data_IF_939456550776
#
_entry.id   IF_939456550776
#
_cell.length_a   1.000
_cell.length_b   1.000
_cell.length_c   1.000
_cell.angle_alpha   90.00
_cell.angle_beta   90.00
_cell.angle_gamma   90.00
#
_symmetry.space_group_name_H-M   'P 1'
#
loop_
_entity.id
_entity.type
_entity.pdbx_description
1 polymer ?
2 water ?
#
# COMPACT_ATOMS: atom_id res chain seq x y z
N UNK A 1 32.09 32.05 20.10
CA UNK A 1 32.01 30.57 20.24
C UNK A 1 30.79 30.07 19.48
N UNK A 2 30.57 28.75 19.50
CA UNK A 2 29.44 28.14 18.82
C UNK A 2 28.22 27.98 19.71
N UNK A 3 27.09 28.52 19.27
CA UNK A 3 25.85 28.39 20.03
C UNK A 3 25.50 26.91 19.94
N UNK A 4 25.05 26.33 21.04
CA UNK A 4 24.70 24.92 21.02
C UNK A 4 23.32 24.60 21.57
N UNK A 5 22.83 23.45 21.18
CA UNK A 5 21.53 23.01 21.62
C UNK A 5 21.69 21.61 22.16
N UNK A 6 20.58 20.92 22.36
CA UNK A 6 20.62 19.58 22.90
C UNK A 6 19.45 18.73 22.44
N UNK A 7 19.75 17.49 22.09
CA UNK A 7 18.74 16.55 21.68
C UNK A 7 18.79 15.42 22.70
N UNK A 8 17.99 15.54 23.75
CA UNK A 8 17.96 14.53 24.79
C UNK A 8 19.33 13.93 25.05
N UNK A 9 20.05 14.44 26.03
CA UNK A 9 21.37 13.92 26.37
C UNK A 9 22.43 14.04 25.29
N UNK A 10 22.09 14.68 24.18
CA UNK A 10 23.06 14.85 23.12
C UNK A 10 23.28 16.32 22.82
N UNK A 11 24.47 16.80 23.15
CA UNK A 11 24.80 18.19 22.90
C UNK A 11 25.45 18.30 21.53
N UNK A 12 25.02 19.31 20.78
CA UNK A 12 25.55 19.58 19.45
C UNK A 12 25.89 21.05 19.33
N UNK A 13 26.75 21.37 18.37
CA UNK A 13 27.12 22.76 18.17
C UNK A 13 26.62 23.21 16.81
N UNK A 14 26.04 24.41 16.78
CA UNK A 14 25.55 24.98 15.53
C UNK A 14 26.75 25.49 14.75
N UNK A 15 26.85 25.04 13.52
CA UNK A 15 27.96 25.40 12.66
C UNK A 15 27.94 26.83 12.16
N UNK A 16 29.05 27.22 11.56
CA UNK A 16 29.24 28.54 10.95
C UNK A 16 28.66 29.75 11.71
N UNK A 17 28.67 29.67 13.04
CA UNK A 17 28.17 30.75 13.86
C UNK A 17 26.79 31.25 13.52
N UNK A 18 25.79 30.38 13.68
CA UNK A 18 24.40 30.75 13.38
C UNK A 18 23.57 30.80 14.67
N UNK A 19 22.77 31.84 14.81
CA UNK A 19 21.91 31.98 15.97
C UNK A 19 21.00 30.74 16.03
N UNK A 20 20.48 30.44 17.21
CA UNK A 20 19.58 29.31 17.36
C UNK A 20 18.29 29.65 16.66
N UNK A 21 17.97 30.93 16.62
CA UNK A 21 16.75 31.37 15.97
C UNK A 21 16.88 31.29 14.44
N UNK A 22 18.12 31.22 13.97
CA UNK A 22 18.36 31.08 12.54
C UNK A 22 17.76 29.74 12.16
N UNK A 23 18.18 28.71 12.87
CA UNK A 23 17.71 27.35 12.65
C UNK A 23 16.21 27.30 12.79
N UNK A 24 15.75 27.69 13.96
CA UNK A 24 14.33 27.69 14.20
C UNK A 24 13.62 28.43 13.09
N UNK A 25 14.13 29.61 12.75
CA UNK A 25 13.52 30.41 11.71
C UNK A 25 13.55 29.78 10.34
N UNK A 26 14.72 29.28 9.95
CA UNK A 26 14.90 28.67 8.65
C UNK A 26 14.30 27.27 8.43
N UNK A 27 14.39 26.37 9.40
CA UNK A 27 13.85 25.01 9.21
C UNK A 27 12.59 24.70 9.96
N UNK A 28 12.05 25.71 10.63
CA UNK A 28 10.81 25.55 11.40
C UNK A 28 10.83 24.30 12.28
N UNK A 29 11.93 24.10 12.98
CA UNK A 29 12.05 22.96 13.87
C UNK A 29 12.70 23.37 15.18
N UNK A 30 12.38 22.63 16.24
CA UNK A 30 12.94 22.88 17.56
C UNK A 30 12.45 24.10 18.30
N UNK A 31 13.00 24.29 19.50
CA UNK A 31 12.66 25.43 20.37
C UNK A 31 13.79 25.69 21.37
N UNK A 32 13.66 26.78 22.12
CA UNK A 32 14.67 27.14 23.10
C UNK A 32 14.25 26.79 24.52
N UNK A 33 15.21 26.33 25.31
CA UNK A 33 14.99 25.97 26.70
C UNK A 33 16.25 26.44 27.38
N UNK A 34 16.18 27.65 27.92
CA UNK A 34 17.34 28.22 28.55
C UNK A 34 18.18 28.71 27.39
N UNK A 35 19.48 28.52 27.49
CA UNK A 35 20.37 28.96 26.44
C UNK A 35 20.72 27.79 25.52
N UNK A 36 19.79 26.85 25.40
CA UNK A 36 19.99 25.67 24.56
C UNK A 36 18.87 25.52 23.55
N UNK A 37 19.20 24.89 22.42
CA UNK A 37 18.22 24.64 21.39
C UNK A 37 17.78 23.20 21.56
N UNK A 38 16.48 22.98 21.66
CA UNK A 38 15.98 21.64 21.88
C UNK A 38 15.49 20.98 20.62
N UNK A 39 16.32 20.11 20.07
CA UNK A 39 15.97 19.38 18.85
C UNK A 39 15.56 17.96 19.16
N UNK A 40 14.57 17.46 18.44
CA UNK A 40 14.13 16.10 18.65
C UNK A 40 15.07 15.22 17.82
N UNK A 41 15.07 13.89 18.07
CA UNK A 41 15.93 12.96 17.34
C UNK A 41 16.02 13.15 15.82
N UNK A 42 14.88 13.31 15.17
CA UNK A 42 14.82 13.49 13.71
C UNK A 42 15.48 14.80 13.29
N UNK A 43 14.94 15.90 13.81
CA UNK A 43 15.44 17.23 13.52
C UNK A 43 16.95 17.30 13.70
N UNK A 44 17.42 16.78 14.81
CA UNK A 44 18.84 16.80 15.08
C UNK A 44 19.58 16.13 13.92
N UNK A 45 19.21 14.89 13.65
CA UNK A 45 19.83 14.11 12.57
C UNK A 45 19.70 14.89 11.28
N UNK A 46 18.49 15.37 11.03
CA UNK A 46 18.22 16.15 9.85
C UNK A 46 19.32 17.22 9.70
N UNK A 47 19.36 18.16 10.64
CA UNK A 47 20.34 19.22 10.59
C UNK A 47 21.76 18.71 10.51
N UNK A 48 22.04 17.55 11.10
CA UNK A 48 23.39 17.03 11.07
C UNK A 48 23.81 16.76 9.64
N UNK A 49 22.90 16.22 8.85
CA UNK A 49 23.20 15.93 7.45
C UNK A 49 23.26 17.22 6.63
N UNK A 50 22.59 18.25 7.12
CA UNK A 50 22.60 19.53 6.45
C UNK A 50 23.95 20.21 6.70
N UNK A 51 24.79 19.57 7.49
CA UNK A 51 26.11 20.13 7.79
C UNK A 51 25.94 21.35 8.68
N UNK A 52 24.73 21.52 9.20
CA UNK A 52 24.40 22.65 10.05
C UNK A 52 24.83 22.60 11.51
N UNK A 53 25.15 21.41 12.02
CA UNK A 53 25.58 21.28 13.42
C UNK A 53 26.61 20.17 13.59
N UNK A 54 27.41 20.27 14.65
CA UNK A 54 28.41 19.23 14.93
C UNK A 54 28.07 18.63 16.29
N UNK A 55 28.71 17.51 16.62
CA UNK A 55 28.45 16.81 17.87
C UNK A 55 29.58 16.86 18.87
N UNK A 56 29.21 16.89 20.14
CA UNK A 56 30.17 16.90 21.22
C UNK A 56 30.79 15.52 21.28
N UNK A 57 29.95 14.48 21.34
CA UNK A 57 30.45 13.12 21.40
C UNK A 57 30.32 12.46 20.04
N UNK A 58 31.25 11.55 19.73
CA UNK A 58 31.27 10.85 18.46
C UNK A 58 30.08 9.89 18.31
N UNK A 59 29.76 9.19 19.39
CA UNK A 59 28.66 8.23 19.41
C UNK A 59 27.32 8.82 19.04
N UNK A 60 27.04 10.01 19.55
CA UNK A 60 25.77 10.68 19.33
C UNK A 60 25.11 10.38 17.99
N UNK A 61 25.78 10.76 16.90
CA UNK A 61 25.23 10.52 15.56
C UNK A 61 24.69 9.10 15.45
N UNK A 62 25.57 8.12 15.57
CA UNK A 62 25.17 6.73 15.51
C UNK A 62 24.00 6.45 16.46
N UNK A 63 24.16 6.84 17.72
CA UNK A 63 23.13 6.63 18.73
C UNK A 63 21.77 7.11 18.23
N UNK A 64 21.70 8.38 17.84
CA UNK A 64 20.45 8.95 17.36
C UNK A 64 19.99 8.29 16.07
N UNK A 65 20.95 7.86 15.25
CA UNK A 65 20.60 7.20 14.01
C UNK A 65 19.92 5.88 14.33
N UNK A 66 20.32 5.26 15.43
CA UNK A 66 19.74 3.98 15.85
C UNK A 66 18.41 4.24 16.52
N UNK A 67 18.38 5.30 17.32
CA UNK A 67 17.19 5.74 18.04
C UNK A 67 15.99 5.79 17.11
N UNK A 68 16.15 6.56 16.03
CA UNK A 68 15.14 6.68 14.99
C UNK A 68 15.62 5.66 13.99
N UNK A 69 14.74 5.07 13.20
CA UNK A 69 15.23 4.08 12.25
C UNK A 69 15.49 4.66 10.88
N UNK A 70 16.28 3.94 10.10
CA UNK A 70 16.63 4.37 8.76
C UNK A 70 15.36 4.62 7.97
N UNK A 71 14.45 3.66 8.04
CA UNK A 71 13.18 3.74 7.36
C UNK A 71 12.38 4.98 7.74
N UNK A 72 12.14 5.13 9.03
CA UNK A 72 11.42 6.29 9.54
C UNK A 72 12.17 7.57 9.23
N UNK A 73 13.50 7.55 9.35
CA UNK A 73 14.29 8.76 9.07
C UNK A 73 14.18 9.25 7.62
N UNK A 74 14.46 8.34 6.68
CA UNK A 74 14.40 8.64 5.26
C UNK A 74 13.06 9.30 4.94
N UNK A 75 12.00 8.76 5.52
CA UNK A 75 10.68 9.32 5.29
C UNK A 75 10.69 10.77 5.76
N UNK A 76 11.09 10.96 7.02
CA UNK A 76 11.16 12.29 7.63
C UNK A 76 11.87 13.30 6.74
N UNK A 77 13.07 12.92 6.32
CA UNK A 77 13.88 13.78 5.48
C UNK A 77 13.19 14.14 4.17
N UNK A 78 12.77 13.13 3.43
CA UNK A 78 12.11 13.38 2.17
C UNK A 78 10.96 14.35 2.36
N UNK A 79 9.98 13.98 3.16
CA UNK A 79 8.84 14.85 3.40
C UNK A 79 9.30 16.25 3.79
N UNK A 80 10.41 16.32 4.52
CA UNK A 80 10.93 17.60 4.96
C UNK A 80 11.51 18.39 3.78
N UNK A 81 12.42 17.77 3.04
CA UNK A 81 13.03 18.42 1.90
C UNK A 81 12.02 18.82 0.86
N UNK A 82 10.93 18.07 0.78
CA UNK A 82 9.88 18.37 -0.17
C UNK A 82 9.18 19.66 0.27
N UNK A 83 9.22 19.95 1.57
CA UNK A 83 8.60 21.18 2.05
C UNK A 83 7.61 21.07 3.20
N UNK A 84 7.07 19.89 3.46
CA UNK A 84 6.09 19.72 4.52
C UNK A 84 6.60 20.01 5.93
N UNK A 85 5.64 20.16 6.83
CA UNK A 85 5.93 20.37 8.24
C UNK A 85 5.71 18.95 8.77
N UNK A 86 6.77 18.29 9.21
CA UNK A 86 6.63 16.93 9.68
C UNK A 86 6.64 16.80 11.19
N UNK A 87 6.13 15.68 11.68
CA UNK A 87 6.07 15.40 13.09
C UNK A 87 5.67 13.94 13.30
N UNK A 88 6.52 13.20 14.00
CA UNK A 88 6.28 11.78 14.27
C UNK A 88 5.86 11.56 15.70
N UNK A 89 4.98 10.58 15.91
CA UNK A 89 4.48 10.24 17.23
C UNK A 89 3.38 9.21 17.10
N UNK A 90 3.13 8.45 18.17
CA UNK A 90 2.10 7.43 18.15
C UNK A 90 2.47 6.36 17.16
N UNK A 91 3.72 6.40 16.67
CA UNK A 91 4.17 5.43 15.70
C UNK A 91 3.70 5.74 14.29
N UNK A 92 3.50 7.03 14.02
CA UNK A 92 3.05 7.48 12.72
C UNK A 92 3.77 8.77 12.38
N UNK A 93 3.89 9.08 11.10
CA UNK A 93 4.55 10.31 10.68
C UNK A 93 3.49 11.24 10.09
N UNK A 94 3.27 12.35 10.76
CA UNK A 94 2.27 13.31 10.31
C UNK A 94 2.93 14.45 9.55
N UNK A 95 2.29 14.89 8.48
CA UNK A 95 2.82 15.97 7.66
C UNK A 95 1.68 16.78 7.06
N UNK A 96 1.87 18.09 6.98
CA UNK A 96 0.87 19.00 6.44
C UNK A 96 1.59 19.98 5.53
N UNK A 97 0.83 20.63 4.67
CA UNK A 97 1.38 21.60 3.73
C UNK A 97 1.66 22.89 4.48
N UNK A 98 0.92 23.10 5.58
CA UNK A 98 1.12 24.31 6.35
C UNK A 98 0.24 24.42 7.59
N UNK A 99 -1.07 24.49 7.39
CA UNK A 99 -2.00 24.61 8.51
C UNK A 99 -3.23 23.75 8.34
N UNK A 100 -3.30 22.99 7.25
CA UNK A 100 -4.43 22.11 6.99
C UNK A 100 -4.30 20.87 7.85
N UNK A 101 -5.28 19.98 7.75
CA UNK A 101 -5.26 18.74 8.52
C UNK A 101 -4.01 17.97 8.08
N UNK A 102 -3.28 17.39 9.05
CA UNK A 102 -2.08 16.64 8.70
C UNK A 102 -2.46 15.40 7.90
N UNK A 103 -1.46 14.60 7.57
CA UNK A 103 -1.67 13.36 6.83
C UNK A 103 -0.78 12.31 7.49
N UNK A 104 -1.33 11.12 7.73
CA UNK A 104 -0.57 10.08 8.39
C UNK A 104 0.16 9.17 7.40
N UNK A 105 1.44 9.03 7.64
CA UNK A 105 2.29 8.19 6.82
C UNK A 105 2.60 6.98 7.72
N UNK A 106 2.56 5.79 7.15
CA UNK A 106 2.82 4.57 7.92
C UNK A 106 4.00 3.79 7.36
N UNK A 107 5.17 3.96 7.95
CA UNK A 107 6.37 3.25 7.51
C UNK A 107 6.14 1.77 7.73
N UNK A 108 6.30 0.99 6.65
CA UNK A 108 6.09 -0.45 6.68
C UNK A 108 7.39 -1.21 6.41
N UNK A 109 7.36 -2.51 6.67
CA UNK A 109 8.51 -3.39 6.45
C UNK A 109 7.99 -4.72 5.94
N UNK A 110 8.52 -5.11 4.78
CA UNK A 110 8.15 -6.35 4.09
C UNK A 110 7.64 -7.51 4.94
N UNK A 111 8.21 -7.68 6.12
CA UNK A 111 7.78 -8.79 6.94
C UNK A 111 6.72 -8.46 8.00
N UNK A 112 6.16 -7.26 7.93
CA UNK A 112 5.12 -6.88 8.89
C UNK A 112 3.83 -7.58 8.48
N UNK A 113 3.09 -8.05 9.46
CA UNK A 113 1.83 -8.74 9.18
C UNK A 113 0.75 -7.76 8.76
N UNK A 114 0.25 -7.93 7.53
CA UNK A 114 -0.80 -7.05 7.04
C UNK A 114 -2.16 -7.75 7.05
N UNK A 115 -3.21 -7.00 7.33
CA UNK A 115 -4.53 -7.58 7.38
C UNK A 115 -5.55 -6.71 6.63
N UNK A 116 -6.51 -7.36 5.96
CA UNK A 116 -7.53 -6.62 5.22
C UNK A 116 -8.20 -5.64 6.14
N UNK A 117 -8.60 -6.12 7.32
CA UNK A 117 -9.26 -5.27 8.28
C UNK A 117 -8.54 -3.93 8.41
N UNK A 118 -7.21 -4.00 8.52
CA UNK A 118 -6.42 -2.78 8.66
C UNK A 118 -6.60 -1.87 7.48
N UNK A 119 -6.64 -2.45 6.29
CA UNK A 119 -6.79 -1.71 5.05
C UNK A 119 -8.14 -1.02 4.88
N UNK A 120 -9.12 -1.41 5.70
CA UNK A 120 -10.47 -0.84 5.62
C UNK A 120 -10.77 0.13 6.79
N UNK A 121 -10.22 -0.15 7.96
CA UNK A 121 -10.41 0.71 9.12
C UNK A 121 -9.20 1.64 9.15
N UNK A 122 -8.67 1.89 7.95
CA UNK A 122 -7.49 2.72 7.73
C UNK A 122 -7.37 4.03 8.49
N UNK A 123 -6.52 4.03 9.52
CA UNK A 123 -6.33 5.26 10.30
C UNK A 123 -5.33 6.18 9.59
N UNK A 124 -4.53 5.57 8.70
CA UNK A 124 -3.51 6.29 7.95
C UNK A 124 -3.88 6.50 6.49
N UNK A 125 -3.40 7.60 5.92
CA UNK A 125 -3.73 7.93 4.53
C UNK A 125 -2.74 7.30 3.56
N UNK A 126 -1.53 7.04 4.04
CA UNK A 126 -0.50 6.47 3.20
C UNK A 126 0.37 5.46 3.94
N UNK A 127 0.98 4.58 3.15
CA UNK A 127 1.89 3.55 3.63
C UNK A 127 3.21 3.84 2.96
N UNK A 128 4.26 3.95 3.75
CA UNK A 128 5.58 4.25 3.22
C UNK A 128 6.51 3.04 3.23
N UNK A 129 7.48 3.07 2.34
CA UNK A 129 8.44 1.98 2.24
C UNK A 129 9.75 2.40 1.55
N UNK A 130 10.87 2.03 2.17
CA UNK A 130 12.18 2.33 1.62
C UNK A 130 12.89 1.01 1.37
N UNK A 131 13.34 0.81 0.14
CA UNK A 131 14.00 -0.44 -0.21
C UNK A 131 15.48 -0.45 0.13
N UNK A 132 16.14 -1.51 -0.31
CA UNK A 132 17.56 -1.72 -0.08
C UNK A 132 18.47 -0.68 -0.70
N UNK A 133 17.96 0.12 -1.62
CA UNK A 133 18.78 1.13 -2.25
C UNK A 133 18.32 2.51 -1.84
N UNK A 134 17.69 2.56 -0.67
CA UNK A 134 17.20 3.80 -0.14
C UNK A 134 16.10 4.41 -0.99
N UNK A 135 15.52 3.63 -1.90
CA UNK A 135 14.44 4.15 -2.74
C UNK A 135 13.12 4.05 -1.99
N UNK A 136 12.39 5.15 -1.91
CA UNK A 136 11.11 5.20 -1.22
C UNK A 136 9.91 4.87 -2.09
N UNK A 137 8.85 4.39 -1.44
CA UNK A 137 7.62 4.06 -2.13
C UNK A 137 6.42 4.30 -1.25
N UNK A 138 5.51 5.15 -1.72
CA UNK A 138 4.31 5.46 -0.98
C UNK A 138 3.15 4.73 -1.64
N UNK A 139 2.21 4.27 -0.84
CA UNK A 139 1.04 3.56 -1.34
C UNK A 139 -0.19 4.18 -0.75
N UNK A 140 -1.34 3.79 -1.30
CA UNK A 140 -2.63 4.29 -0.84
C UNK A 140 -3.65 3.19 -1.00
N UNK A 141 -4.48 2.99 0.02
CA UNK A 141 -5.50 1.93 -0.05
C UNK A 141 -6.91 2.44 0.32
N UNK A 142 -7.85 2.28 -0.62
CA UNK A 142 -9.23 2.71 -0.40
C UNK A 142 -10.25 1.70 -0.92
N UNK A 143 -11.32 1.54 -0.15
CA UNK A 143 -12.40 0.62 -0.50
C UNK A 143 -12.92 1.02 -1.87
N UNK A 144 -12.98 0.04 -2.76
CA UNK A 144 -13.42 0.27 -4.14
C UNK A 144 -14.72 -0.48 -4.41
N UNK A 145 -15.42 -0.10 -5.47
CA UNK A 145 -16.68 -0.75 -5.86
C UNK A 145 -16.70 -0.98 -7.37
N UNK A 146 -16.06 -2.08 -7.80
CA UNK A 146 -15.97 -2.47 -9.21
C UNK A 146 -17.28 -2.33 -9.96
N UNK A 147 -17.26 -1.56 -11.04
CA UNK A 147 -18.44 -1.34 -11.83
C UNK A 147 -18.37 -1.96 -13.21
N UNK A 148 -18.90 -3.17 -13.33
CA UNK A 148 -18.89 -3.84 -14.61
C UNK A 148 -20.01 -3.30 -15.47
N UNK A 149 -19.72 -3.10 -16.75
CA UNK A 149 -20.70 -2.59 -17.70
C UNK A 149 -21.17 -3.74 -18.60
N UNK A 150 -21.20 -4.95 -18.05
CA UNK A 150 -21.60 -6.12 -18.82
C UNK A 150 -22.97 -6.68 -18.48
N UNK A 151 -23.70 -7.09 -19.53
CA UNK A 151 -25.03 -7.66 -19.34
C UNK A 151 -24.89 -8.98 -18.65
N UNK A 152 -25.43 -9.05 -17.43
CA UNK A 152 -25.35 -10.26 -16.62
C UNK A 152 -26.61 -11.12 -16.72
N UNK A 153 -26.43 -12.43 -16.67
CA UNK A 153 -27.54 -13.37 -16.73
C UNK A 153 -27.29 -14.58 -15.84
N UNK A 154 -28.36 -15.15 -15.26
CA UNK A 154 -28.17 -16.33 -14.40
C UNK A 154 -27.72 -17.56 -15.22
N UNK A 155 -26.61 -18.16 -14.82
CA UNK A 155 -26.09 -19.32 -15.53
C UNK A 155 -26.06 -20.55 -14.64
N UNK A 156 -27.02 -21.44 -14.83
CA UNK A 156 -27.06 -22.67 -14.06
C UNK A 156 -26.94 -23.83 -15.03
N UNK A 157 -25.70 -24.29 -15.26
CA UNK A 157 -25.44 -25.37 -16.20
C UNK A 157 -24.91 -26.67 -15.60
N UNK A 158 -24.88 -27.74 -16.41
CA UNK A 158 -24.40 -29.05 -15.98
C UNK A 158 -22.87 -29.11 -16.14
N UNK A 159 -22.18 -29.59 -15.13
CA UNK A 159 -20.74 -29.67 -15.22
C UNK A 159 -20.28 -31.13 -15.16
N UNK A 160 -19.25 -31.45 -15.95
CA UNK A 160 -18.69 -32.79 -15.98
C UNK A 160 -17.17 -32.76 -15.80
N UNK A 161 -16.68 -33.58 -14.87
CA UNK A 161 -15.26 -33.63 -14.57
C UNK A 161 -14.64 -34.81 -15.31
N UNK A 162 -13.75 -34.54 -16.25
CA UNK A 162 -13.11 -35.62 -16.96
C UNK A 162 -11.71 -35.24 -17.35
N UNK A 163 -10.81 -36.23 -17.33
CA UNK A 163 -9.42 -35.99 -17.68
C UNK A 163 -8.68 -35.13 -16.68
N UNK A 164 -9.31 -34.86 -15.54
CA UNK A 164 -8.66 -34.05 -14.52
C UNK A 164 -9.00 -32.58 -14.58
N UNK A 165 -9.96 -32.23 -15.43
CA UNK A 165 -10.38 -30.84 -15.57
C UNK A 165 -11.89 -30.89 -15.61
N UNK A 166 -12.51 -29.74 -15.39
CA UNK A 166 -13.96 -29.62 -15.41
C UNK A 166 -14.41 -28.97 -16.72
N UNK A 167 -15.52 -29.44 -17.26
CA UNK A 167 -16.05 -28.91 -18.51
C UNK A 167 -17.55 -28.64 -18.45
N UNK A 168 -18.01 -27.80 -19.37
CA UNK A 168 -19.42 -27.46 -19.47
C UNK A 168 -19.77 -27.41 -20.94
N UNK A 169 -21.06 -27.27 -21.26
CA UNK A 169 -21.51 -27.20 -22.65
C UNK A 169 -20.87 -26.03 -23.38
N UNK A 170 -20.80 -26.12 -24.71
CA UNK A 170 -20.19 -25.05 -25.50
C UNK A 170 -21.10 -23.92 -25.93
N UNK A 171 -21.79 -23.31 -24.97
CA UNK A 171 -22.70 -22.21 -25.27
C UNK A 171 -22.77 -21.17 -24.15
N UNK A 172 -22.48 -21.56 -22.92
CA UNK A 172 -22.50 -20.63 -21.79
C UNK A 172 -21.91 -19.29 -22.22
N UNK A 173 -22.21 -18.24 -21.46
CA UNK A 173 -21.67 -16.92 -21.77
C UNK A 173 -20.38 -17.07 -22.53
N UNK A 174 -20.35 -16.59 -23.76
CA UNK A 174 -19.18 -16.72 -24.59
C UNK A 174 -17.89 -16.60 -23.79
N UNK A 175 -17.85 -15.66 -22.85
CA UNK A 175 -16.63 -15.44 -22.07
C UNK A 175 -16.32 -16.45 -20.96
N UNK A 176 -17.33 -17.09 -20.39
CA UNK A 176 -17.06 -18.06 -19.33
C UNK A 176 -16.47 -19.36 -19.86
N UNK A 177 -15.24 -19.66 -19.44
CA UNK A 177 -14.57 -20.87 -19.88
C UNK A 177 -13.61 -20.72 -21.04
N UNK A 178 -13.37 -21.82 -21.75
CA UNK A 178 -12.47 -21.82 -22.89
C UNK A 178 -12.98 -22.81 -23.94
N UNK A 179 -12.73 -22.51 -25.21
CA UNK A 179 -13.18 -23.37 -26.30
C UNK A 179 -12.28 -24.58 -26.50
N UNK A 180 -12.86 -25.77 -26.37
CA UNK A 180 -12.10 -27.01 -26.53
C UNK A 180 -12.99 -28.06 -27.17
N UNK A 181 -12.76 -28.31 -28.46
CA UNK A 181 -13.53 -29.29 -29.22
C UNK A 181 -15.01 -29.33 -28.88
N UNK A 182 -15.73 -28.26 -29.20
CA UNK A 182 -17.15 -28.22 -28.92
C UNK A 182 -17.52 -28.14 -27.45
N UNK A 183 -16.57 -28.43 -26.57
CA UNK A 183 -16.81 -28.34 -25.13
C UNK A 183 -16.41 -26.95 -24.65
N UNK A 184 -16.34 -26.81 -23.33
CA UNK A 184 -15.94 -25.57 -22.70
C UNK A 184 -15.06 -25.94 -21.49
N UNK A 185 -13.77 -25.61 -21.56
CA UNK A 185 -12.86 -25.90 -20.45
C UNK A 185 -13.10 -24.89 -19.35
N UNK A 186 -13.37 -25.42 -18.15
CA UNK A 186 -13.64 -24.56 -17.02
C UNK A 186 -12.49 -24.44 -16.04
N UNK A 187 -12.60 -23.44 -15.18
CA UNK A 187 -11.61 -23.24 -14.13
C UNK A 187 -12.37 -23.79 -12.95
N UNK A 188 -11.67 -24.09 -11.87
CA UNK A 188 -12.33 -24.63 -10.68
C UNK A 188 -13.38 -23.64 -10.16
N UNK A 189 -13.15 -22.35 -10.38
CA UNK A 189 -14.08 -21.33 -9.93
C UNK A 189 -15.29 -21.28 -10.82
N UNK A 190 -15.06 -21.24 -12.14
CA UNK A 190 -16.14 -21.18 -13.12
C UNK A 190 -17.08 -22.37 -12.97
N UNK A 191 -16.52 -23.50 -12.57
CA UNK A 191 -17.29 -24.71 -12.38
C UNK A 191 -18.24 -24.47 -11.23
N UNK A 192 -17.69 -24.05 -10.11
CA UNK A 192 -18.51 -23.81 -8.93
C UNK A 192 -19.60 -22.76 -9.16
N UNK A 193 -19.34 -21.80 -10.04
CA UNK A 193 -20.30 -20.74 -10.34
C UNK A 193 -21.56 -21.20 -11.07
N UNK A 194 -21.41 -21.81 -12.24
CA UNK A 194 -22.57 -22.27 -12.98
C UNK A 194 -23.10 -23.55 -12.37
N UNK A 195 -22.29 -24.13 -11.49
CA UNK A 195 -22.65 -25.36 -10.78
C UNK A 195 -23.53 -25.03 -9.58
N UNK A 196 -23.64 -23.75 -9.24
CA UNK A 196 -24.47 -23.32 -8.13
C UNK A 196 -23.90 -23.55 -6.73
N UNK A 197 -22.59 -23.39 -6.60
CA UNK A 197 -21.92 -23.56 -5.31
C UNK A 197 -21.21 -22.29 -4.88
N UNK A 198 -21.89 -21.16 -5.06
CA UNK A 198 -21.36 -19.84 -4.73
C UNK A 198 -20.74 -19.71 -3.34
N UNK A 199 -21.16 -20.56 -2.41
CA UNK A 199 -20.64 -20.51 -1.05
C UNK A 199 -19.53 -21.52 -0.79
N UNK A 200 -19.10 -22.21 -1.85
CA UNK A 200 -18.03 -23.19 -1.73
C UNK A 200 -16.91 -22.64 -0.86
N UNK A 201 -16.33 -21.53 -1.29
CA UNK A 201 -15.26 -20.87 -0.55
C UNK A 201 -15.32 -19.35 -0.72
N UNK A 202 -14.49 -18.66 0.04
CA UNK A 202 -14.45 -17.22 0.01
C UNK A 202 -14.10 -16.66 -1.36
N UNK A 203 -13.18 -17.32 -2.05
CA UNK A 203 -12.80 -16.87 -3.39
C UNK A 203 -13.98 -17.09 -4.31
N UNK A 204 -14.82 -18.04 -3.95
CA UNK A 204 -15.98 -18.32 -4.75
C UNK A 204 -17.00 -17.22 -4.52
N UNK A 205 -17.19 -16.86 -3.26
CA UNK A 205 -18.15 -15.80 -2.95
C UNK A 205 -17.79 -14.50 -3.66
N UNK A 206 -16.50 -14.19 -3.73
CA UNK A 206 -16.04 -12.97 -4.39
C UNK A 206 -16.23 -13.09 -5.90
N UNK A 207 -15.97 -14.27 -6.43
CA UNK A 207 -16.12 -14.57 -7.85
C UNK A 207 -17.54 -14.24 -8.31
N UNK A 208 -18.52 -14.69 -7.55
CA UNK A 208 -19.91 -14.42 -7.87
C UNK A 208 -20.18 -12.93 -7.71
N UNK A 209 -19.90 -12.39 -6.53
CA UNK A 209 -20.12 -10.98 -6.29
C UNK A 209 -19.56 -10.23 -7.48
N UNK A 210 -18.38 -10.63 -7.91
CA UNK A 210 -17.72 -9.95 -9.02
C UNK A 210 -18.49 -10.04 -10.33
N UNK A 211 -18.79 -11.26 -10.77
CA UNK A 211 -19.52 -11.41 -12.01
C UNK A 211 -20.83 -10.64 -11.94
N UNK A 212 -21.52 -10.78 -10.81
CA UNK A 212 -22.80 -10.12 -10.61
C UNK A 212 -22.76 -8.61 -10.76
N UNK A 213 -21.57 -8.01 -10.66
CA UNK A 213 -21.40 -6.56 -10.76
C UNK A 213 -21.25 -6.11 -12.22
N UNK A 214 -21.31 -7.04 -13.16
CA UNK A 214 -21.17 -6.68 -14.55
C UNK A 214 -19.75 -6.84 -15.03
N UNK A 215 -18.93 -7.49 -14.21
CA UNK A 215 -17.55 -7.72 -14.57
C UNK A 215 -17.42 -9.11 -15.16
N UNK A 216 -16.37 -9.32 -15.94
CA UNK A 216 -16.12 -10.62 -16.52
C UNK A 216 -14.85 -11.13 -15.84
N UNK A 217 -14.97 -12.28 -15.20
CA UNK A 217 -13.87 -12.88 -14.47
C UNK A 217 -13.16 -14.05 -15.15
N UNK A 218 -11.86 -13.85 -15.34
CA UNK A 218 -11.00 -14.83 -15.96
C UNK A 218 -9.84 -15.00 -14.98
N UNK A 219 -9.29 -16.21 -14.91
CA UNK A 219 -8.18 -16.47 -14.00
C UNK A 219 -7.03 -15.46 -14.18
N UNK A 220 -6.46 -15.00 -13.06
CA UNK A 220 -5.37 -14.06 -13.13
C UNK A 220 -4.08 -14.67 -12.61
N UNK A 221 -3.86 -15.93 -12.95
CA UNK A 221 -2.69 -16.69 -12.53
C UNK A 221 -1.40 -16.18 -13.14
N UNK A 222 -1.47 -15.74 -14.40
CA UNK A 222 -0.30 -15.22 -15.10
C UNK A 222 0.16 -13.95 -14.44
N UNK A 223 -0.34 -13.70 -13.24
CA UNK A 223 0.03 -12.50 -12.49
C UNK A 223 0.17 -12.75 -11.00
N UNK A 224 -0.15 -13.94 -10.55
CA UNK A 224 -0.04 -14.26 -9.14
C UNK A 224 -1.26 -13.82 -8.36
N UNK A 225 -2.34 -13.56 -9.09
CA UNK A 225 -3.60 -13.14 -8.49
C UNK A 225 -4.71 -14.15 -8.76
N UNK A 226 -5.72 -14.16 -7.91
CA UNK A 226 -6.83 -15.09 -8.10
C UNK A 226 -7.46 -14.88 -9.45
N UNK A 227 -7.68 -13.63 -9.85
CA UNK A 227 -8.27 -13.38 -11.15
C UNK A 227 -8.14 -11.99 -11.70
N UNK A 228 -8.29 -11.89 -13.01
CA UNK A 228 -8.21 -10.62 -13.73
C UNK A 228 -9.66 -10.32 -14.08
N UNK A 229 -10.01 -9.03 -14.14
CA UNK A 229 -11.38 -8.69 -14.44
C UNK A 229 -11.49 -7.56 -15.45
N UNK A 230 -12.36 -7.76 -16.43
CA UNK A 230 -12.60 -6.77 -17.47
C UNK A 230 -13.90 -6.05 -17.06
N UNK A 231 -13.83 -4.71 -16.99
CA UNK A 231 -14.96 -3.89 -16.61
C UNK A 231 -15.89 -3.52 -17.76
N UNK A 232 -15.38 -3.54 -18.98
CA UNK A 232 -16.21 -3.18 -20.12
C UNK A 232 -16.36 -4.26 -21.16
N UNK A 233 -17.26 -4.01 -22.11
CA UNK A 233 -17.52 -4.95 -23.18
C UNK A 233 -16.23 -5.14 -23.97
N UNK A 234 -15.95 -4.18 -24.85
CA UNK A 234 -14.76 -4.22 -25.69
C UNK A 234 -13.55 -3.76 -24.89
N UNK A 235 -13.11 -4.60 -23.96
CA UNK A 235 -11.94 -4.27 -23.16
C UNK A 235 -10.79 -5.11 -23.67
N UNK A 236 -9.79 -4.45 -24.22
CA UNK A 236 -8.61 -5.10 -24.77
C UNK A 236 -7.78 -5.79 -23.68
N UNK A 237 -7.64 -5.13 -22.53
CA UNK A 237 -6.87 -5.67 -21.42
C UNK A 237 -7.65 -5.49 -20.12
N UNK A 238 -7.52 -6.44 -19.19
CA UNK A 238 -8.24 -6.38 -17.92
C UNK A 238 -7.75 -5.22 -17.05
N UNK A 239 -8.67 -4.35 -16.66
CA UNK A 239 -8.34 -3.20 -15.85
C UNK A 239 -7.93 -3.57 -14.43
N UNK A 240 -8.60 -4.58 -13.89
CA UNK A 240 -8.34 -5.00 -12.53
C UNK A 240 -7.70 -6.35 -12.36
N UNK A 241 -6.92 -6.44 -11.31
CA UNK A 241 -6.25 -7.65 -10.95
C UNK A 241 -6.70 -7.82 -9.51
N UNK A 242 -7.52 -8.83 -9.26
CA UNK A 242 -8.04 -9.04 -7.93
C UNK A 242 -7.53 -10.30 -7.26
N UNK A 243 -7.27 -10.18 -5.96
CA UNK A 243 -6.78 -11.31 -5.19
C UNK A 243 -7.42 -11.34 -3.81
N UNK A 244 -7.75 -12.54 -3.34
CA UNK A 244 -8.37 -12.68 -2.04
C UNK A 244 -7.31 -12.79 -0.97
N UNK A 245 -7.30 -11.83 -0.07
CA UNK A 245 -6.34 -11.80 1.02
C UNK A 245 -6.64 -12.91 2.02
N UNK A 246 -5.74 -13.92 2.08
CA UNK A 246 -5.82 -15.09 2.95
C UNK A 246 -5.77 -14.76 4.44
N UNK A 247 -5.85 -15.80 5.28
CA UNK A 247 -5.83 -15.66 6.72
C UNK A 247 -4.75 -14.67 7.22
N UNK A 248 -3.48 -15.07 7.12
CA UNK A 248 -2.37 -14.21 7.55
C UNK A 248 -1.67 -13.66 6.31
N UNK A 249 -1.27 -12.39 6.35
CA UNK A 249 -0.64 -11.78 5.19
C UNK A 249 0.60 -10.97 5.53
N UNK A 250 1.57 -11.00 4.61
CA UNK A 250 2.82 -10.27 4.75
C UNK A 250 2.83 -9.13 3.74
N UNK A 251 3.35 -7.99 4.15
CA UNK A 251 3.35 -6.83 3.27
C UNK A 251 4.00 -7.02 1.90
N UNK A 252 5.16 -7.68 1.84
CA UNK A 252 5.81 -7.85 0.54
C UNK A 252 4.86 -8.42 -0.49
N UNK A 253 3.87 -9.16 -0.02
CA UNK A 253 2.88 -9.74 -0.92
C UNK A 253 2.11 -8.58 -1.53
N UNK A 254 1.62 -7.70 -0.67
CA UNK A 254 0.90 -6.52 -1.08
C UNK A 254 1.83 -5.74 -1.99
N UNK A 255 3.01 -5.44 -1.48
CA UNK A 255 4.01 -4.71 -2.23
C UNK A 255 4.24 -5.38 -3.58
N UNK A 256 4.42 -6.69 -3.54
CA UNK A 256 4.66 -7.48 -4.75
C UNK A 256 3.55 -7.28 -5.77
N UNK A 257 2.32 -7.56 -5.34
CA UNK A 257 1.18 -7.42 -6.22
C UNK A 257 1.12 -6.09 -6.93
N UNK A 258 1.22 -4.99 -6.17
CA UNK A 258 1.17 -3.66 -6.75
C UNK A 258 2.15 -3.50 -7.92
N UNK A 259 3.26 -4.20 -7.84
CA UNK A 259 4.30 -4.13 -8.87
C UNK A 259 3.91 -4.89 -10.14
N UNK A 260 3.78 -6.21 -10.03
CA UNK A 260 3.40 -7.04 -11.17
C UNK A 260 2.12 -6.54 -11.80
N UNK A 261 1.47 -5.60 -11.12
CA UNK A 261 0.21 -5.03 -11.60
C UNK A 261 0.45 -3.75 -12.40
N UNK A 262 1.11 -2.79 -11.78
CA UNK A 262 1.40 -1.53 -12.45
C UNK A 262 2.20 -1.84 -13.69
N UNK A 263 3.03 -2.87 -13.61
CA UNK A 263 3.84 -3.29 -14.73
C UNK A 263 2.93 -3.52 -15.94
N UNK A 264 1.93 -4.37 -15.75
CA UNK A 264 0.99 -4.70 -16.80
C UNK A 264 -0.15 -3.69 -16.85
N UNK A 265 0.10 -2.52 -16.31
CA UNK A 265 -0.89 -1.45 -16.27
C UNK A 265 -2.29 -1.88 -15.83
N UNK A 266 -2.38 -2.53 -14.67
CA UNK A 266 -3.65 -2.97 -14.12
C UNK A 266 -3.65 -2.51 -12.67
N UNK A 267 -4.78 -2.63 -11.98
CA UNK A 267 -4.86 -2.18 -10.60
C UNK A 267 -5.07 -3.29 -9.58
N UNK A 268 -4.22 -3.32 -8.55
CA UNK A 268 -4.32 -4.35 -7.50
C UNK A 268 -5.52 -4.11 -6.61
N UNK A 269 -6.38 -5.11 -6.54
CA UNK A 269 -7.57 -5.01 -5.73
C UNK A 269 -7.51 -6.20 -4.78
N UNK A 270 -7.74 -5.93 -3.50
CA UNK A 270 -7.73 -6.99 -2.51
C UNK A 270 -9.13 -7.16 -1.95
N UNK A 271 -9.67 -8.35 -2.15
CA UNK A 271 -11.01 -8.67 -1.70
C UNK A 271 -11.00 -9.51 -0.45
N UNK A 272 -12.10 -9.42 0.30
CA UNK A 272 -12.25 -10.18 1.52
C UNK A 272 -13.69 -9.99 2.03
N UNK A 273 -14.19 -10.94 2.82
CA UNK A 273 -15.53 -10.83 3.35
C UNK A 273 -15.44 -10.11 4.69
N UNK A 274 -15.53 -8.78 4.63
CA UNK A 274 -15.46 -7.94 5.81
C UNK A 274 -16.87 -7.61 6.26
N UNK A 275 -17.18 -8.02 7.49
CA UNK A 275 -18.49 -7.76 8.06
C UNK A 275 -19.63 -8.31 7.21
N UNK A 276 -19.58 -9.60 6.94
CA UNK A 276 -20.63 -10.28 6.18
C UNK A 276 -20.76 -9.85 4.71
N UNK A 277 -19.90 -8.94 4.26
CA UNK A 277 -19.97 -8.50 2.87
C UNK A 277 -18.65 -8.65 2.12
N UNK A 278 -18.75 -8.66 0.80
CA UNK A 278 -17.61 -8.80 -0.09
C UNK A 278 -17.17 -7.43 -0.57
N UNK A 279 -16.25 -6.80 0.16
CA UNK A 279 -15.77 -5.49 -0.20
C UNK A 279 -14.39 -5.60 -0.81
N UNK A 280 -13.98 -4.56 -1.53
CA UNK A 280 -12.69 -4.53 -2.20
C UNK A 280 -11.93 -3.29 -1.80
N UNK A 281 -10.60 -3.40 -1.87
CA UNK A 281 -9.73 -2.30 -1.52
C UNK A 281 -8.63 -2.18 -2.55
N UNK A 282 -8.55 -1.01 -3.19
CA UNK A 282 -7.52 -0.78 -4.19
C UNK A 282 -6.26 -0.23 -3.54
N UNK A 283 -5.11 -0.77 -3.93
CA UNK A 283 -3.82 -0.32 -3.41
C UNK A 283 -2.98 0.11 -4.59
N UNK A 284 -2.36 1.28 -4.49
CA UNK A 284 -1.54 1.77 -5.59
C UNK A 284 -0.40 2.67 -5.18
N UNK A 285 0.60 2.79 -6.05
CA UNK A 285 1.74 3.64 -5.79
C UNK A 285 1.20 5.06 -5.82
N UNK A 286 1.79 5.92 -4.99
CA UNK A 286 1.38 7.30 -4.91
C UNK A 286 2.57 8.18 -5.21
N UNK A 287 2.42 9.08 -6.19
CA UNK A 287 3.49 9.97 -6.58
C UNK A 287 3.68 11.22 -5.70
N UNK A 288 3.07 12.34 -6.12
CA UNK A 288 3.17 13.63 -5.42
C UNK A 288 3.75 13.58 -4.02
N UNK A 289 3.02 12.99 -3.07
CA UNK A 289 3.56 12.88 -1.72
C UNK A 289 4.83 12.08 -1.88
N UNK A 290 5.97 12.79 -1.93
CA UNK A 290 7.28 12.16 -2.11
C UNK A 290 7.51 11.85 -3.59
#
# INVERSE_FOLDING_TARGET
HMEQGICGSHVFFIEDGKSKNYIIGKYKIGYLSGDNLILDPYECLYLYFKGRISFQNSDSFRDLFDTVTFDRYVAYEILKNKGYRVKEDSGLIYFRKGTEKPLSLRVMREYDRIQFSDLVENPVDYYFTVDEEGDPTVYSSQEIFPGGRNLVSPVSAPVVRMGGRSFGAGDLEWWIGTAFHGFRLLTENEANYISGNHSASQVDMVYSDLVGRGCIVKTGFKYGANFRVYLGRDSQHAEYLVSVMPEEERWYSISRGVRVASSVRKTMIYASIYKNEVRYVALKRVKDII
#
